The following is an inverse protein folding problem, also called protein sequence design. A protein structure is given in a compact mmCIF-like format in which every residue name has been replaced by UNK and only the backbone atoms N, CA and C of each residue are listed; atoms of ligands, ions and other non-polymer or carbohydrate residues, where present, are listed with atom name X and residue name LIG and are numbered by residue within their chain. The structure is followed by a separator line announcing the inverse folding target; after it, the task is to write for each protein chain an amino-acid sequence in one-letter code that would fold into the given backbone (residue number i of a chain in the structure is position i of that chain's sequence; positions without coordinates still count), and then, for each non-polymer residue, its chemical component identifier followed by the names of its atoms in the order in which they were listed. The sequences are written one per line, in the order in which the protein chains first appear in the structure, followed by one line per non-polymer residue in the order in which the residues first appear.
data_IF_889882065592
#
_entry.id   IF_889882065592
#
_cell.length_a   1.000
_cell.length_b   1.000
_cell.length_c   1.000
_cell.angle_alpha   90.00
_cell.angle_beta   90.00
_cell.angle_gamma   90.00
#
_symmetry.space_group_name_H-M   'P 1'
#
loop_
_entity.id
_entity.type
_entity.pdbx_description
1 polymer ?
#
# COMPACT_ATOMS: atom_id res chain seq x y z
N UNK A 1 -14.44 -32.50 -16.55
CA UNK A 1 -15.34 -30.78 -15.85
C UNK A 1 -14.44 -30.68 -14.69
N UNK A 2 -14.79 -31.23 -13.38
CA UNK A 2 -14.16 -31.04 -11.98
C UNK A 2 -12.60 -30.27 -12.40
N UNK A 3 -12.10 -31.67 -12.79
CA UNK A 3 -10.54 -31.42 -12.89
C UNK A 3 -9.83 -30.39 -13.93
N UNK A 4 -10.36 -30.82 -14.76
CA UNK A 4 -9.91 -29.55 -15.63
C UNK A 4 -9.59 -28.11 -15.25
N UNK A 5 -10.89 -27.67 -14.56
CA UNK A 5 -11.00 -26.42 -13.91
C UNK A 5 -9.59 -25.95 -12.76
N UNK A 6 -9.87 -26.88 -11.59
CA UNK A 6 -8.65 -27.52 -10.88
C UNK A 6 -6.81 -27.20 -11.53
N UNK A 7 -6.95 -28.12 -12.71
CA UNK A 7 -5.71 -27.78 -13.64
C UNK A 7 -5.51 -26.62 -13.92
N UNK A 8 -6.31 -25.74 -14.02
CA UNK A 8 -6.30 -24.47 -14.49
C UNK A 8 -6.25 -23.38 -13.73
N UNK A 9 -6.65 -23.20 -12.33
CA UNK A 9 -6.79 -22.47 -11.05
C UNK A 9 -5.47 -22.55 -10.65
N UNK A 10 -4.77 -24.31 -10.67
CA UNK A 10 -3.40 -24.97 -9.61
C UNK A 10 -2.68 -23.77 -10.79
N UNK A 11 -2.35 -23.80 -12.51
CA UNK A 11 -1.23 -23.78 -13.18
C UNK A 11 -1.22 -22.14 -13.17
N UNK A 12 -2.67 -21.51 -13.41
CA UNK A 12 -2.93 -19.42 -13.00
C UNK A 12 -2.68 -19.28 -11.34
N UNK A 13 -2.25 -20.06 -10.53
CA UNK A 13 -2.42 -19.67 -9.03
C UNK A 13 -2.33 -18.09 -8.20
N UNK A 14 -0.56 -17.88 -9.23
CA UNK A 14 -0.11 -16.23 -8.94
C UNK A 14 -1.43 -15.35 -9.74
N UNK A 15 -1.90 -15.74 -10.92
CA UNK A 15 -2.76 -14.50 -10.89
C UNK A 15 -3.98 -14.13 -10.34
N UNK A 16 -4.19 -15.16 -8.88
CA UNK A 16 -4.91 -14.18 -8.56
C UNK A 16 -4.06 -14.09 -6.91
N UNK A 17 -4.86 -12.97 -6.50
CA UNK A 17 -4.40 -12.33 -4.74
C UNK A 17 -4.27 -13.17 -4.10
N UNK A 18 -2.87 -13.24 -2.92
CA UNK A 18 -3.35 -13.94 -1.98
C UNK A 18 -2.40 -12.82 -0.94
N UNK A 19 -2.48 -13.12 0.26
CA UNK A 19 -2.06 -12.79 0.84
C UNK A 19 -0.32 -12.45 1.48
N UNK A 20 -0.23 -13.29 0.76
CA UNK A 20 1.59 -14.44 0.66
C UNK A 20 2.46 -13.17 0.06
N UNK A 21 1.71 -12.79 -1.03
CA UNK A 21 2.50 -11.75 -1.99
C UNK A 21 2.17 -10.34 -1.90
N UNK A 22 3.11 -9.62 -2.14
CA UNK A 22 3.03 -7.82 -2.45
C UNK A 22 2.39 -7.44 -3.13
N UNK A 23 1.14 -6.48 -3.01
CA UNK A 23 0.00 -6.02 -3.68
C UNK A 23 0.43 -4.79 -4.47
N UNK A 24 0.62 -4.98 -5.57
CA UNK A 24 0.63 -3.38 -6.89
C UNK A 24 2.20 -3.15 -6.73
N UNK A 25 3.30 -4.27 -6.70
CA UNK A 25 4.68 -4.28 -6.95
C UNK A 25 5.13 -4.39 -8.29
N UNK A 26 4.35 -3.53 -9.30
CA UNK A 26 4.51 -4.22 -10.79
C UNK A 26 5.62 -3.31 -11.19
N UNK A 27 6.86 -3.74 -11.20
CA UNK A 27 7.82 -2.80 -11.71
C UNK A 27 7.91 -2.58 -13.27
N UNK A 28 8.27 -1.01 -13.29
CA UNK A 28 8.20 -0.47 -14.77
C UNK A 28 6.71 0.40 -14.53
N UNK A 29 6.14 -0.01 -13.53
CA UNK A 29 4.70 1.26 -13.15
C UNK A 29 4.70 2.05 -12.64
N UNK A 30 5.80 3.01 -11.62
CA UNK A 30 5.88 3.48 -10.93
C UNK A 30 5.28 5.03 -11.58
N UNK A 31 4.24 5.17 -10.32
CA UNK A 31 4.13 6.99 -11.27
C UNK A 31 5.09 7.79 -10.65
N UNK A 32 5.49 8.88 -11.34
CA UNK A 32 6.12 10.11 -11.14
C UNK A 32 5.33 11.22 -10.97
N UNK A 33 4.72 11.54 -10.12
CA UNK A 33 4.01 12.99 -10.15
C UNK A 33 4.77 14.30 -9.70
N UNK A 34 5.18 14.87 -10.58
CA UNK A 34 5.92 16.38 -10.77
C UNK A 34 4.79 17.27 -10.68
N UNK A 35 5.30 18.28 -9.30
CA UNK A 35 4.09 19.68 -8.85
C UNK A 35 4.99 20.59 -10.38
N UNK A 36 3.37 21.55 -10.28
CA UNK A 36 3.28 22.54 -11.67
C UNK A 36 4.13 24.12 -10.49
N UNK A 37 4.86 23.77 -9.68
CA UNK A 37 5.40 25.28 -8.85
C UNK A 37 6.99 24.46 -8.46
N UNK A 38 7.74 25.59 -8.30
CA UNK A 38 9.26 25.53 -7.84
C UNK A 38 9.01 25.62 -6.16
N UNK A 39 10.31 25.09 -5.72
CA UNK A 39 10.46 25.23 -4.36
C UNK A 39 10.64 26.47 -3.55
N UNK A 40 10.41 26.81 -3.24
CA UNK A 40 9.79 26.59 -1.85
C UNK A 40 8.26 25.73 -1.75
N UNK A 41 8.41 24.89 -1.64
CA UNK A 41 6.45 23.75 -1.72
C UNK A 41 5.71 24.93 -0.57
N UNK A 42 4.27 25.27 -0.57
CA UNK A 42 2.97 25.07 0.19
C UNK A 42 3.71 24.89 1.48
N UNK A 43 4.09 25.44 2.71
CA UNK A 43 4.23 24.84 3.51
C UNK A 43 3.18 24.00 4.05
N UNK A 44 4.22 22.90 4.25
CA UNK A 44 3.49 21.44 4.91
C UNK A 44 1.84 22.09 5.82
N UNK A 45 0.57 21.38 5.02
CA UNK A 45 -0.17 21.82 6.37
C UNK A 45 -0.23 20.53 7.31
N UNK A 46 0.53 20.76 7.99
CA UNK A 46 0.98 19.71 9.46
C UNK A 46 -0.39 19.95 10.21
N UNK A 47 -1.36 19.73 9.40
CA UNK A 47 -2.82 19.52 10.75
C UNK A 47 -2.44 18.06 11.25
N UNK A 48 -2.61 18.62 12.90
CA UNK A 48 -2.74 17.61 13.67
C UNK A 48 -3.87 16.34 13.10
N UNK A 49 -3.24 14.90 13.56
CA UNK A 49 -3.74 13.93 13.25
C UNK A 49 -5.33 13.77 13.56
N UNK A 50 -6.53 14.09 13.57
CA UNK A 50 -7.92 13.45 14.65
C UNK A 50 -7.56 13.12 15.16
N UNK A 51 -8.15 13.39 16.30
CA UNK A 51 -7.86 12.33 17.65
C UNK A 51 -9.29 11.23 17.06
N UNK A 52 -8.22 9.90 17.07
CA UNK A 52 -9.04 8.56 16.56
C UNK A 52 -10.09 7.96 17.97
N UNK A 53 -11.03 7.94 17.93
CA UNK A 53 -11.42 7.42 19.13
C UNK A 53 -10.38 5.88 19.57
N UNK A 54 -10.71 5.43 20.31
CA UNK A 54 -9.96 4.07 20.60
C UNK A 54 -9.65 2.96 20.23
N UNK A 55 -11.35 2.50 19.99
CA UNK A 55 -11.92 1.30 18.66
C UNK A 55 -11.53 1.42 17.73
N UNK A 56 -11.77 2.63 16.90
CA UNK A 56 -11.57 2.74 15.88
C UNK A 56 -9.76 2.92 15.53
N UNK A 57 -8.83 2.86 16.65
CA UNK A 57 -7.56 3.08 16.59
C UNK A 57 -6.94 1.37 16.45
N UNK A 58 -7.63 0.83 17.12
CA UNK A 58 -7.40 -0.69 17.30
C UNK A 58 -7.40 -1.16 15.54
N UNK A 59 -8.81 -0.77 15.63
CA UNK A 59 -8.90 -1.44 13.77
C UNK A 59 -8.18 -1.49 13.08
N UNK A 60 -8.07 0.35 13.03
CA UNK A 60 -6.98 0.64 11.88
C UNK A 60 -5.28 -0.18 11.88
N UNK A 61 -4.77 -0.55 13.32
CA UNK A 61 -4.01 -0.69 13.78
C UNK A 61 -3.63 -1.90 12.68
N UNK A 62 -4.85 -2.75 12.99
CA UNK A 62 -4.67 -4.05 12.17
C UNK A 62 -3.89 -3.99 10.72
N UNK A 63 -5.48 -3.35 9.98
CA UNK A 63 -5.18 -3.01 8.55
C UNK A 63 -4.18 -2.16 8.63
N UNK A 64 -3.49 -1.32 9.18
CA UNK A 64 -1.73 -0.85 8.50
C UNK A 64 -0.84 -1.48 8.86
N UNK A 65 -0.93 -2.54 9.98
CA UNK A 65 -0.02 -3.61 9.69
C UNK A 65 -0.33 -4.73 8.67
N UNK A 66 -1.24 -4.87 8.07
CA UNK A 66 -1.56 -5.50 6.47
C UNK A 66 -0.82 -5.02 5.88
N UNK A 67 -1.21 -3.74 5.41
CA UNK A 67 -0.65 -3.07 4.37
C UNK A 67 0.62 -2.85 4.47
N UNK A 68 1.66 -2.79 5.53
CA UNK A 68 2.98 -3.11 5.54
C UNK A 68 3.18 -3.72 5.28
N UNK A 69 3.23 -5.30 5.87
CA UNK A 69 3.54 -6.78 5.60
C UNK A 69 2.93 -6.55 3.75
N UNK A 70 2.31 -6.33 2.94
CA UNK A 70 1.85 -6.40 1.88
C UNK A 70 2.53 -5.18 1.05
N UNK A 71 3.51 -4.54 1.45
CA UNK A 71 4.49 -4.04 0.62
C UNK A 71 3.27 -2.56 0.20
N UNK A 72 2.50 -2.54 0.64
CA UNK A 72 1.67 -0.72 0.07
C UNK A 72 2.26 0.10 0.98
N UNK A 73 1.87 0.00 2.23
CA UNK A 73 2.40 0.94 3.18
C UNK A 73 4.08 0.82 3.59
N UNK A 74 4.81 1.73 3.79
CA UNK A 74 6.33 1.91 3.98
C UNK A 74 6.58 3.17 5.49
N UNK A 75 7.38 3.01 6.37
CA UNK A 75 7.91 4.31 6.66
C UNK A 75 8.85 4.75 6.43
N UNK A 76 8.61 6.41 6.44
CA UNK A 76 9.29 7.26 6.09
C UNK A 76 9.65 8.17 7.06
N UNK A 77 11.50 8.12 6.91
CA UNK A 77 12.01 9.21 7.39
C UNK A 77 12.07 10.71 7.67
N UNK A 78 11.82 10.96 8.54
CA UNK A 78 12.10 12.81 8.70
C UNK A 78 12.61 13.28 7.48
N UNK A 79 13.67 12.58 7.31
CA UNK A 79 14.63 13.32 6.55
C UNK A 79 14.86 12.41 5.29
N UNK A 80 13.86 11.57 4.60
CA UNK A 80 13.61 11.12 3.76
C UNK A 80 13.28 12.13 2.93
N UNK A 81 14.01 12.99 1.57
CA UNK A 81 13.63 13.49 0.83
C UNK A 81 12.86 12.49 -0.62
N UNK A 82 11.49 12.37 -0.27
CA UNK A 82 10.28 11.98 -1.33
C UNK A 82 10.04 12.74 -2.56
#
# INVERSE_FOLDING_TARGET
MRHDLIDVLYTYKNAFASDNEPLGAIKGHEVNITLNIDRPYPPVLRRLNYPANPRAREALEKHIQELIQLGVLRKVGHNEEV
#
